data_IF_500362428943
#
_entry.id   IF_500362428943
#
_cell.length_a   1.000
_cell.length_b   1.000
_cell.length_c   1.000
_cell.angle_alpha   90.00
_cell.angle_beta   90.00
_cell.angle_gamma   90.00
#
_symmetry.space_group_name_H-M   'P 1'
#
loop_
_entity.id
_entity.type
_entity.pdbx_description
1 polymer ?
#
# COMPACT_ATOMS: atom_id res chain seq x y z
N UNK A 1 12.91 -2.14 -20.53
CA UNK A 1 12.50 -3.03 -19.90
C UNK A 1 10.59 -2.98 -19.82
N UNK A 2 10.08 -3.82 -19.67
CA UNK A 2 8.64 -4.27 -20.10
C UNK A 2 8.13 -4.22 -18.78
N UNK A 3 6.88 -3.85 -18.37
CA UNK A 3 5.88 -3.54 -17.27
C UNK A 3 5.35 -4.82 -17.05
N UNK A 4 6.03 -5.77 -16.20
CA UNK A 4 5.64 -7.43 -15.89
C UNK A 4 3.80 -7.63 -15.48
N UNK A 5 3.43 -6.78 -15.40
CA UNK A 5 2.08 -6.45 -14.75
C UNK A 5 0.72 -6.19 -15.73
N UNK A 6 1.04 -5.97 -16.91
CA UNK A 6 0.52 -5.63 -18.34
C UNK A 6 0.21 -6.58 -18.90
N UNK A 7 -0.89 -7.27 -19.35
CA UNK A 7 -1.16 -7.89 -20.17
C UNK A 7 -1.37 -8.06 -21.67
N UNK A 8 0.30 -8.07 -22.12
CA UNK A 8 0.53 -7.45 -23.41
C UNK A 8 -0.38 -7.95 -24.52
N UNK A 9 -0.65 -9.21 -24.83
CA UNK A 9 -1.66 -9.65 -25.78
C UNK A 9 -3.00 -9.01 -25.64
N UNK A 10 -3.60 -8.82 -24.27
CA UNK A 10 -4.81 -7.74 -24.83
C UNK A 10 -4.24 -6.40 -24.95
N UNK A 11 -3.46 -5.94 -24.95
CA UNK A 11 -2.49 -4.55 -25.08
C UNK A 11 -2.24 -4.61 -27.03
N UNK A 12 -2.16 -5.95 -27.27
CA UNK A 12 -1.86 -5.89 -28.98
C UNK A 12 -3.01 -5.78 -29.44
N UNK A 13 -4.41 -6.85 -28.97
CA UNK A 13 -5.46 -7.07 -29.86
C UNK A 13 -6.11 -5.85 -29.63
N UNK A 14 -5.80 -4.66 -28.52
CA UNK A 14 -6.69 -4.06 -28.25
C UNK A 14 -6.20 -2.35 -28.93
N UNK A 15 -4.79 -2.88 -29.15
CA UNK A 15 -4.19 -1.65 -29.72
C UNK A 15 -4.56 -1.48 -31.55
N UNK A 16 -4.52 -3.31 -31.97
CA UNK A 16 -4.83 -3.54 -33.52
C UNK A 16 -6.10 -3.31 -33.75
N UNK A 17 -7.55 -3.03 -33.21
CA UNK A 17 -8.71 -3.13 -33.30
C UNK A 17 -9.08 -1.79 -33.38
N UNK A 18 -8.08 -0.38 -32.27
CA UNK A 18 -8.48 0.89 -32.40
C UNK A 18 -7.54 1.71 -33.01
N UNK A 19 -6.74 1.18 -33.67
CA UNK A 19 -5.87 1.98 -34.21
C UNK A 19 -6.23 2.20 -35.70
N UNK A 20 -6.72 3.53 -36.08
CA UNK A 20 -6.62 4.09 -37.49
C UNK A 20 -5.76 4.20 -38.45
N UNK A 21 -5.16 3.34 -39.20
CA UNK A 21 -4.17 3.72 -40.23
C UNK A 21 -4.85 4.74 -41.81
N UNK A 22 -5.64 5.11 -41.66
CA UNK A 22 -5.86 5.73 -42.55
C UNK A 22 -6.43 7.05 -42.54
N UNK A 23 -5.50 8.00 -41.98
CA UNK A 23 -5.04 9.47 -41.35
C UNK A 23 -4.81 10.12 -42.51
N UNK A 24 -4.87 11.33 -43.09
CA UNK A 24 -4.68 11.83 -43.76
C UNK A 24 -3.49 12.86 -43.39
N UNK A 25 -1.89 13.12 -43.49
CA UNK A 25 -0.88 13.52 -43.09
C UNK A 25 -0.53 15.11 -43.99
N UNK A 26 -0.79 15.95 -44.22
CA UNK A 26 -0.73 16.91 -45.83
C UNK A 26 -0.52 18.15 -44.88
N UNK A 27 -1.55 18.33 -43.95
CA UNK A 27 -1.21 19.95 -43.40
C UNK A 27 -0.70 19.61 -41.67
N UNK A 28 -0.27 20.31 -41.12
CA UNK A 28 0.26 20.34 -39.91
C UNK A 28 -0.93 20.05 -38.67
N UNK A 29 -2.03 21.02 -39.30
CA UNK A 29 -2.75 20.19 -38.34
C UNK A 29 -3.76 19.19 -38.17
N UNK A 30 -3.51 18.12 -39.54
CA UNK A 30 -4.13 17.03 -39.46
C UNK A 30 -2.41 15.42 -39.05
N UNK A 31 -1.87 16.06 -38.80
CA UNK A 31 -0.30 15.71 -38.24
C UNK A 31 -0.46 15.86 -36.74
N UNK A 32 -1.09 16.94 -36.11
CA UNK A 32 -1.35 17.20 -34.74
C UNK A 32 -2.55 16.00 -34.34
N UNK A 33 -3.42 16.27 -35.17
CA UNK A 33 -4.69 15.21 -35.10
C UNK A 33 -4.25 13.64 -34.89
N UNK A 34 -3.54 13.51 -36.00
CA UNK A 34 -3.11 12.18 -36.04
C UNK A 34 -2.30 11.51 -34.71
N UNK A 35 -1.48 12.42 -34.50
CA UNK A 35 -0.70 11.97 -33.09
C UNK A 35 -1.21 12.14 -32.08
N UNK A 36 -2.68 12.86 -31.86
CA UNK A 36 -3.38 12.89 -30.44
C UNK A 36 -4.24 11.49 -30.52
N UNK A 37 -4.83 11.38 -31.67
CA UNK A 37 -5.68 10.11 -32.54
C UNK A 37 -4.54 8.87 -31.59
N UNK A 38 -3.14 8.91 -32.00
CA UNK A 38 -2.36 7.51 -31.51
C UNK A 38 -2.19 8.02 -29.95
N UNK A 39 -1.94 8.76 -29.37
CA UNK A 39 -1.65 9.05 -27.77
C UNK A 39 -2.97 7.98 -26.91
N UNK A 40 -3.92 8.83 -28.02
CA UNK A 40 -5.17 8.38 -26.92
C UNK A 40 -5.74 6.93 -27.33
N UNK A 41 -5.36 6.46 -28.62
CA UNK A 41 -5.55 4.97 -28.63
C UNK A 41 -3.89 4.10 -27.62
N UNK A 42 -3.04 4.45 -27.58
CA UNK A 42 -2.29 4.16 -26.74
C UNK A 42 -2.47 3.75 -25.66
N UNK A 43 -2.91 4.99 -24.47
CA UNK A 43 -3.28 5.31 -23.46
C UNK A 43 -4.40 4.45 -23.59
N UNK A 44 -5.71 4.34 -24.35
CA UNK A 44 -6.76 3.07 -23.98
C UNK A 44 -6.55 2.41 -24.07
N UNK A 45 -5.29 1.47 -24.96
CA UNK A 45 -4.60 0.03 -24.73
C UNK A 45 -4.38 -0.35 -23.40
N UNK A 46 -3.32 0.55 -22.77
CA UNK A 46 -2.14 0.64 -21.49
C UNK A 46 -3.34 0.41 -21.01
N UNK A 47 -4.81 0.84 -20.82
CA UNK A 47 -5.73 0.98 -19.08
C UNK A 47 -6.35 -0.16 -19.22
N UNK A 48 -6.68 -0.65 -20.66
CA UNK A 48 -7.83 -2.34 -20.55
C UNK A 48 -6.65 -2.65 -19.98
N UNK A 49 -5.48 -3.10 -20.44
CA UNK A 49 -4.57 -4.30 -20.33
C UNK A 49 -3.60 -4.50 -19.41
N UNK A 50 -3.61 -3.38 -18.46
CA UNK A 50 -2.93 -3.03 -17.39
C UNK A 50 -3.76 -2.99 -15.91
N UNK A 51 -3.74 -3.72 -15.22
CA UNK A 51 -4.70 -4.04 -14.15
C UNK A 51 -4.15 -2.58 -13.23
N UNK A 52 -5.38 -1.98 -12.84
CA UNK A 52 -5.31 -0.94 -12.13
C UNK A 52 -4.82 -1.42 -10.33
N UNK A 53 -3.82 -0.80 -9.85
CA UNK A 53 -3.41 -1.29 -8.55
C UNK A 53 -3.75 -0.77 -7.54
N UNK A 54 -5.24 -1.11 -6.90
CA UNK A 54 -5.80 -0.84 -5.76
C UNK A 54 -5.01 -1.10 -4.69
N UNK A 55 -4.57 -0.13 -3.86
CA UNK A 55 -3.45 -0.44 -2.77
C UNK A 55 -5.04 -0.26 -1.65
N UNK A 56 -5.57 -1.81 -1.71
CA UNK A 56 -6.29 -1.90 -0.33
C UNK A 56 -5.42 -1.05 0.86
N UNK A 57 -5.94 0.11 1.59
CA UNK A 57 -5.52 0.81 2.82
C UNK A 57 -6.01 -0.27 3.95
N UNK A 58 -5.25 -1.18 3.87
CA UNK A 58 -5.38 -2.28 5.35
C UNK A 58 -4.97 -1.62 6.29
N UNK A 59 -5.56 -0.24 6.71
CA UNK A 59 -5.45 0.33 8.20
C UNK A 59 -6.75 -0.27 9.33
N UNK A 60 -6.44 -1.60 9.39
CA UNK A 60 -7.15 -2.60 10.12
C UNK A 60 -6.46 -2.25 11.41
N UNK A 61 -7.87 -1.73 12.34
CA UNK A 61 -7.97 -1.08 13.50
C UNK A 61 -6.70 -0.74 14.18
N UNK A 62 -6.06 0.20 13.91
CA UNK A 62 -5.20 0.75 14.59
C UNK A 62 -5.52 2.25 15.03
N UNK A 63 -5.57 2.23 16.54
CA UNK A 63 -6.29 3.55 17.29
C UNK A 63 -5.83 4.77 16.61
N UNK A 64 -6.46 5.74 16.81
CA UNK A 64 -6.07 6.86 15.96
C UNK A 64 -5.11 7.73 16.81
N UNK A 65 -4.98 7.42 17.96
CA UNK A 65 -3.69 8.04 18.79
C UNK A 65 -2.57 7.68 18.35
N UNK A 66 -2.65 6.38 18.06
CA UNK A 66 -0.87 5.06 17.60
C UNK A 66 -0.74 6.09 16.06
N UNK A 67 -1.94 6.12 15.00
CA UNK A 67 -1.60 6.83 14.31
C UNK A 67 -1.40 8.16 14.45
N UNK A 68 -1.53 9.28 15.15
CA UNK A 68 -1.23 10.16 15.72
C UNK A 68 0.45 10.00 16.09
N UNK A 69 0.60 9.43 17.37
CA UNK A 69 2.34 9.31 17.49
C UNK A 69 3.45 8.60 16.18
N UNK A 70 2.46 8.08 15.25
CA UNK A 70 3.47 7.37 14.36
C UNK A 70 3.73 9.16 13.21
N UNK A 71 2.95 9.55 13.49
CA UNK A 71 3.15 10.77 12.33
C UNK A 71 3.82 11.63 13.13
N UNK A 72 3.81 12.49 14.36
CA UNK A 72 4.79 12.89 14.85
C UNK A 72 5.79 12.36 15.12
N UNK A 73 6.55 11.03 15.01
CA UNK A 73 7.62 10.52 15.12
C UNK A 73 8.23 10.60 13.66
N UNK A 74 7.36 10.19 12.78
CA UNK A 74 8.06 10.71 11.36
C UNK A 74 8.37 12.11 11.70
N UNK A 75 7.63 13.29 11.69
CA UNK A 75 7.65 14.58 11.62
C UNK A 75 8.95 14.49 12.73
N UNK A 76 9.05 14.50 13.69
CA UNK A 76 10.42 14.61 14.44
C UNK A 76 11.21 13.96 13.78
N UNK A 77 11.70 12.97 13.30
CA UNK A 77 12.71 12.56 12.71
C UNK A 77 13.04 13.38 11.62
N UNK A 78 12.32 13.78 10.55
CA UNK A 78 12.32 14.61 9.48
C UNK A 78 13.24 15.74 9.67
N UNK A 79 12.96 16.42 10.64
CA UNK A 79 13.24 17.81 11.57
C UNK A 79 15.05 17.38 12.26
N UNK A 80 14.81 16.21 12.75
CA UNK A 80 16.57 15.66 13.39
C UNK A 80 17.09 15.36 12.19
N UNK A 81 16.93 14.88 11.48
CA UNK A 81 17.66 14.35 10.09
C UNK A 81 17.90 15.61 9.49
N UNK A 82 17.22 16.80 8.95
CA UNK A 82 17.40 18.11 8.61
C UNK A 82 18.54 19.15 9.48
N UNK A 83 18.48 19.36 10.75
CA UNK A 83 19.11 19.86 11.80
C UNK A 83 20.41 19.12 12.63
N UNK A 84 20.55 18.15 12.11
CA UNK A 84 21.43 17.79 12.85
C UNK A 84 21.35 17.82 14.52
N UNK A 85 20.45 18.49 14.97
CA UNK A 85 20.47 19.15 16.24
C UNK A 85 20.47 18.35 17.42
N UNK A 86 20.97 18.00 19.28
CA UNK A 86 20.72 17.55 19.36
C UNK A 86 19.33 17.53 20.23
N UNK A 87 18.55 18.68 19.98
CA UNK A 87 17.43 19.20 21.32
C UNK A 87 16.22 18.13 20.00
N UNK A 88 16.69 18.41 18.75
CA UNK A 88 15.72 17.48 17.69
C UNK A 88 15.67 16.35 18.11
N UNK A 89 17.16 15.91 18.13
CA UNK A 89 17.51 14.09 18.72
C UNK A 89 16.39 13.85 19.78
N UNK A 90 16.28 14.52 20.87
CA UNK A 90 15.59 14.10 22.06
C UNK A 90 14.31 14.46 21.93
N UNK A 91 13.78 14.98 20.94
CA UNK A 91 12.03 15.17 20.90
C UNK A 91 11.75 14.04 19.63
N UNK A 92 12.53 13.60 18.80
CA UNK A 92 12.62 11.89 17.89
C UNK A 92 12.65 10.88 19.31
N UNK A 93 13.74 10.80 20.12
CA UNK A 93 13.94 9.93 21.01
C UNK A 93 12.01 9.89 22.21
N UNK A 94 11.93 10.83 22.49
CA UNK A 94 10.72 11.15 23.01
C UNK A 94 9.33 10.75 22.19
N UNK A 95 9.34 11.28 21.06
CA UNK A 95 8.00 10.18 20.83
C UNK A 95 8.11 9.11 20.20
N UNK A 96 9.11 8.78 19.91
CA UNK A 96 9.90 7.07 19.52
C UNK A 96 9.43 6.30 20.81
N UNK A 97 9.82 6.50 22.19
CA UNK A 97 9.45 5.86 23.53
C UNK A 97 8.20 6.19 23.80
N UNK A 98 7.74 7.00 23.50
CA UNK A 98 6.02 7.23 23.83
C UNK A 98 4.85 6.27 22.89
N UNK A 99 5.55 6.32 21.64
CA UNK A 99 5.22 5.66 20.67
C UNK A 99 4.68 4.11 20.91
N UNK A 100 6.31 3.39 21.73
CA UNK A 100 6.38 1.80 22.14
C UNK A 100 5.74 1.72 23.42
N UNK A 101 5.65 3.02 24.17
CA UNK A 101 4.68 2.51 25.35
C UNK A 101 3.20 2.31 24.91
N UNK A 102 2.87 3.44 24.00
CA UNK A 102 1.25 3.39 23.63
C UNK A 102 0.74 2.02 23.07
N UNK A 103 2.09 1.46 22.37
CA UNK A 103 1.85 -0.16 21.14
C UNK A 103 1.82 -0.96 22.19
N UNK A 104 2.73 -0.73 23.82
CA UNK A 104 2.72 -2.22 24.50
C UNK A 104 1.26 -1.87 25.55
N UNK A 105 0.70 -0.71 25.90
CA UNK A 105 -0.31 -0.71 26.41
C UNK A 105 -1.49 -1.23 25.54
N UNK A 106 -1.68 -1.26 24.11
CA UNK A 106 -2.54 -1.37 23.54
C UNK A 106 -2.67 -3.18 23.73
N UNK A 107 -1.44 -3.30 23.37
CA UNK A 107 -1.07 -5.11 23.44
C UNK A 107 -2.17 -5.66 24.52
N UNK A 108 -1.59 -5.20 25.72
CA UNK A 108 -1.45 -5.74 26.92
C UNK A 108 -2.82 -5.28 27.28
N UNK A 109 -3.95 -3.87 26.99
CA UNK A 109 -5.53 -3.97 27.31
C UNK A 109 -5.34 -5.24 26.36
N UNK A 110 -5.35 -5.61 24.92
CA UNK A 110 -5.83 -6.15 24.83
C UNK A 110 -5.56 -7.85 24.70
N UNK A 111 -4.84 -8.37 25.54
CA UNK A 111 -4.25 -9.03 26.29
C UNK A 111 -5.35 -9.61 27.59
N UNK A 112 -5.46 -8.23 28.00
CA UNK A 112 -6.12 -8.43 29.70
C UNK A 112 -7.74 -9.08 29.13
N UNK A 113 -7.93 -7.91 27.87
CA UNK A 113 -9.48 -8.47 27.28
C UNK A 113 -9.60 -9.66 26.73
N UNK A 114 -9.04 -10.43 26.50
CA UNK A 114 -9.07 -12.15 25.66
C UNK A 114 -8.53 -12.50 26.83
N UNK A 115 -7.67 -12.54 27.77
CA UNK A 115 -8.23 -13.46 29.14
C UNK A 115 -9.35 -13.21 29.89
N UNK A 116 -9.95 -11.88 30.20
CA UNK A 116 -11.53 -12.24 30.75
C UNK A 116 -12.66 -12.54 29.80
N UNK A 117 -12.13 -12.70 28.56
CA UNK A 117 -12.74 -13.49 27.33
C UNK A 117 -13.16 -14.69 27.43
N UNK A 118 -12.53 -15.46 28.21
CA UNK A 118 -11.73 -17.06 28.63
C UNK A 118 -12.92 -17.39 28.81
N UNK A 119 -13.78 -18.69 28.33
CA UNK A 119 -14.35 -19.60 29.15
C UNK A 119 -14.20 -21.09 29.10
N UNK A 120 -14.62 -21.58 30.21
CA UNK A 120 -13.98 -23.03 30.37
C UNK A 120 -14.44 -23.39 29.16
N UNK A 121 -16.55 -23.28 29.01
CA UNK A 121 -17.53 -23.88 28.41
C UNK A 121 -17.67 -23.40 27.43
N UNK A 122 -16.94 -22.83 26.36
CA UNK A 122 -16.42 -22.72 25.27
C UNK A 122 -15.24 -22.99 24.51
N UNK A 123 -15.01 -23.08 23.18
CA UNK A 123 -13.49 -23.31 22.68
C UNK A 123 -12.76 -22.39 22.53
N UNK A 124 -13.07 -21.13 23.47
CA UNK A 124 -12.15 -20.00 23.26
C UNK A 124 -11.13 -20.02 23.65
N UNK A 125 -10.49 -21.18 24.91
CA UNK A 125 -9.35 -21.42 25.10
C UNK A 125 -7.91 -21.62 23.94
N UNK A 126 -9.06 -22.37 23.28
CA UNK A 126 -8.57 -23.51 22.41
C UNK A 126 -7.99 -22.80 21.14
N UNK A 127 -8.67 -21.64 20.52
CA UNK A 127 -8.71 -20.93 19.22
C UNK A 127 -7.56 -20.35 19.08
N UNK A 128 -6.48 -19.63 19.79
CA UNK A 128 -5.65 -19.17 19.54
C UNK A 128 -4.64 -20.67 19.08
N UNK A 129 -4.48 -21.85 19.70
CA UNK A 129 -3.53 -22.66 19.90
C UNK A 129 -3.65 -23.54 18.75
N UNK A 130 -4.95 -23.60 18.07
CA UNK A 130 -5.20 -24.12 16.72
C UNK A 130 -4.43 -23.68 15.60
N UNK A 131 -4.39 -21.76 15.78
CA UNK A 131 -3.00 -20.98 14.82
C UNK A 131 -1.74 -21.67 14.78
N UNK A 132 -1.34 -22.40 15.94
CA UNK A 132 0.37 -22.62 16.66
C UNK A 132 0.57 -24.21 15.78
N UNK A 133 -0.40 -25.06 15.85
CA UNK A 133 -0.33 -26.25 15.34
C UNK A 133 -0.19 -26.65 14.26
N UNK A 134 -0.02 -25.37 13.14
CA UNK A 134 -0.12 -25.41 11.98
C UNK A 134 0.61 -24.42 11.63
N UNK A 135 2.26 -24.54 11.26
CA UNK A 135 3.16 -23.95 11.18
C UNK A 135 3.14 -23.64 9.60
N UNK A 136 2.45 -22.16 9.14
CA UNK A 136 2.53 -21.59 8.26
C UNK A 136 3.98 -21.93 7.48
N UNK A 137 3.88 -22.76 6.14
CA UNK A 137 5.20 -23.35 5.45
C UNK A 137 5.50 -22.09 4.67
N UNK A 138 6.50 -21.24 5.65
CA UNK A 138 7.05 -20.32 4.61
C UNK A 138 8.54 -20.93 3.73
N UNK A 139 7.89 -21.16 2.62
CA UNK A 139 8.67 -21.08 1.62
C UNK A 139 9.90 -19.60 1.81
N UNK A 140 11.09 -19.45 2.24
CA UNK A 140 11.63 -18.68 1.65
C UNK A 140 12.81 -18.55 0.43
N UNK A 141 12.43 -18.51 -0.54
CA UNK A 141 13.17 -17.93 -2.33
C UNK A 141 13.78 -16.89 -2.40
#
# INVERSE_FOLDING_TARGET
MRNKKTYWEEYRMKLHEDINLNVRLKSPMEIDSALTSLINTTKQATQVATPKITFQNNTRNVPIEIKKLISQKRRARARWYRSQAPTDKTTYSHTSNGLKCKIKEARESSFSNYITSLNRYDNTIWKPIKHLKNPRHRYIL
#
